data_IF_768164319868
#
_entry.id   IF_768164319868
#
_cell.length_a   1.000
_cell.length_b   1.000
_cell.length_c   1.000
_cell.angle_alpha   90.00
_cell.angle_beta   90.00
_cell.angle_gamma   90.00
#
_symmetry.space_group_name_H-M   'P 1'
#
loop_
_entity.id
_entity.type
_entity.pdbx_description
1 polymer ?
#
# COMPACT_ATOMS: atom_id res chain seq x y z
N UNK A 1 -5.67 -6.21 20.35
CA UNK A 1 -5.85 -4.43 19.85
C UNK A 1 -5.08 -5.28 18.24
N UNK A 2 -5.31 -4.48 17.00
CA UNK A 2 -4.83 -4.45 15.67
C UNK A 2 -3.92 -3.16 15.71
N UNK A 3 -2.76 -3.20 15.68
CA UNK A 3 -1.90 -2.09 15.73
C UNK A 3 -1.49 -1.57 14.07
N UNK A 4 -2.32 -2.70 12.99
CA UNK A 4 -2.23 -1.91 11.70
C UNK A 4 -3.53 -1.12 11.57
N UNK A 5 -4.27 -1.35 12.50
CA UNK A 5 -5.89 -0.57 12.46
C UNK A 5 -5.22 1.12 13.01
N UNK A 6 -4.21 0.86 13.91
CA UNK A 6 -3.55 2.63 14.01
C UNK A 6 -3.20 3.22 12.97
N UNK A 7 -2.54 2.46 12.12
CA UNK A 7 -1.87 2.87 11.56
C UNK A 7 -2.63 3.59 10.21
N UNK A 8 -3.94 2.59 9.88
CA UNK A 8 -4.99 2.92 9.15
C UNK A 8 -5.66 4.15 9.74
N UNK A 9 -5.76 4.40 10.88
CA UNK A 9 -6.52 5.58 10.98
C UNK A 9 -5.66 6.62 11.33
N UNK A 10 -4.28 6.46 11.23
CA UNK A 10 -3.50 7.89 11.48
C UNK A 10 -3.56 8.07 10.09
N UNK A 11 -3.09 7.30 8.99
CA UNK A 11 -3.53 7.46 7.60
C UNK A 11 -4.37 8.16 6.84
N UNK A 12 -5.60 7.53 7.20
CA UNK A 12 -7.07 8.07 7.01
C UNK A 12 -7.41 9.44 7.44
N UNK A 13 -6.96 10.02 8.89
CA UNK A 13 -7.39 11.32 9.15
C UNK A 13 -5.72 12.33 9.27
N UNK A 14 -4.40 11.38 8.88
CA UNK A 14 -3.59 12.28 8.84
C UNK A 14 -2.66 12.06 7.50
N UNK A 15 -3.31 11.68 6.33
CA UNK A 15 -2.62 11.21 4.80
C UNK A 15 -1.41 11.80 4.64
N UNK A 16 -1.06 13.03 5.15
CA UNK A 16 0.57 13.89 4.93
C UNK A 16 1.43 12.56 5.71
N UNK A 17 0.94 12.08 6.63
CA UNK A 17 2.08 11.32 7.14
C UNK A 17 2.58 10.32 6.53
N UNK A 18 1.72 9.38 5.63
CA UNK A 18 2.16 8.66 5.01
C UNK A 18 3.15 8.81 3.76
N UNK A 19 3.18 10.29 3.39
CA UNK A 19 4.32 11.00 2.10
C UNK A 19 5.46 11.28 2.64
N UNK A 20 5.26 11.51 4.18
CA UNK A 20 6.26 12.12 4.62
C UNK A 20 7.57 10.74 5.10
N UNK A 21 6.68 10.04 5.43
CA UNK A 21 7.23 8.44 5.58
C UNK A 21 8.02 7.96 4.54
N UNK A 22 7.48 8.32 3.66
CA UNK A 22 8.06 7.54 2.01
C UNK A 22 8.99 8.81 1.31
N UNK A 23 9.45 9.49 1.95
CA UNK A 23 9.95 10.74 1.84
C UNK A 23 9.38 11.41 0.40
N UNK A 24 8.48 11.70 -0.08
CA UNK A 24 7.79 12.12 -0.96
C UNK A 24 7.05 13.48 -0.70
N UNK A 25 7.49 14.44 0.19
CA UNK A 25 7.14 15.53 0.97
C UNK A 25 6.49 16.33 -0.16
N UNK A 26 6.95 16.48 -1.60
CA UNK A 26 6.06 17.08 -2.84
C UNK A 26 4.85 16.44 -2.89
N UNK A 27 4.53 15.34 -3.02
CA UNK A 27 3.56 14.43 -3.51
C UNK A 27 2.32 15.50 -2.62
N UNK A 28 1.07 15.82 -3.25
CA UNK A 28 -0.09 16.86 -2.65
C UNK A 28 -0.73 15.93 -2.14
N UNK A 29 -1.02 15.62 -1.03
CA UNK A 29 -1.80 15.01 -0.19
C UNK A 29 -3.46 15.00 -0.54
N UNK A 30 -3.89 16.28 -1.12
CA UNK A 30 -4.97 16.60 -1.70
C UNK A 30 -5.58 16.19 -2.75
N UNK A 31 -4.34 15.55 -3.74
CA UNK A 31 -4.71 14.73 -4.60
C UNK A 31 -5.04 13.34 -4.84
N UNK A 32 -5.19 12.89 -3.03
CA UNK A 32 -5.36 11.34 -3.03
C UNK A 32 -6.51 11.48 -2.10
N UNK A 33 -6.77 10.20 -2.13
CA UNK A 33 -7.89 9.76 -0.65
C UNK A 33 -7.55 8.19 -0.26
N UNK A 34 -7.26 8.10 0.87
CA UNK A 34 -7.08 7.11 1.93
C UNK A 34 -8.39 5.74 2.07
N UNK A 35 -8.17 5.06 1.06
CA UNK A 35 -9.17 4.12 1.48
C UNK A 35 -8.86 2.93 1.64
N UNK A 36 -10.25 1.65 1.45
CA UNK A 36 -9.74 0.18 1.31
C UNK A 36 -10.84 -0.36 0.25
N UNK A 37 -10.63 -1.29 -0.60
CA UNK A 37 -11.30 -1.96 -1.81
C UNK A 37 -11.47 -3.22 -1.43
N UNK A 38 -12.86 -3.50 -1.66
CA UNK A 38 -12.96 -5.41 -1.61
C UNK A 38 -12.63 -5.95 -3.23
N UNK A 39 -11.85 -7.09 -3.11
CA UNK A 39 -11.97 -7.85 -4.51
C UNK A 39 -12.28 -9.14 -4.33
N UNK A 40 -13.76 -8.64 -5.18
CA UNK A 40 -14.71 -10.07 -5.02
C UNK A 40 -14.30 -11.52 -5.26
N UNK A 41 -13.45 -11.55 -5.91
CA UNK A 41 -12.93 -12.70 -6.57
C UNK A 41 -12.81 -13.57 -5.23
N UNK A 42 -11.89 -13.24 -4.22
CA UNK A 42 -11.38 -13.64 -3.57
C UNK A 42 -11.82 -13.65 -2.23
N UNK A 43 -12.75 -12.58 -2.18
CA UNK A 43 -13.87 -11.96 -0.84
C UNK A 43 -12.42 -11.47 0.34
N UNK A 44 -11.42 -10.75 -0.35
CA UNK A 44 -10.62 -10.19 0.66
C UNK A 44 -10.81 -8.75 0.30
N UNK A 45 -10.04 -7.73 0.96
CA UNK A 45 -10.19 -6.35 0.73
C UNK A 45 -8.56 -5.77 0.83
N UNK A 46 -7.91 -4.84 0.03
CA UNK A 46 -7.04 -3.70 0.08
C UNK A 46 -7.39 -2.88 0.95
N UNK A 47 -6.57 -3.67 2.23
CA UNK A 47 -7.05 -2.05 3.38
C UNK A 47 -6.35 -0.41 3.10
N UNK A 48 -5.35 -0.61 2.43
CA UNK A 48 -4.21 0.27 2.47
C UNK A 48 -4.02 0.71 1.05
N UNK A 49 -5.14 2.01 0.92
CA UNK A 49 -4.75 2.34 -0.62
C UNK A 49 -4.81 3.66 -0.46
N UNK A 50 -3.70 4.34 -1.08
CA UNK A 50 -3.90 5.93 -1.37
C UNK A 50 -3.79 6.30 -3.26
N UNK A 51 -5.48 6.12 -3.33
CA UNK A 51 -5.77 6.32 -4.78
C UNK A 51 -5.78 8.17 -5.48
N UNK A 52 -5.16 8.06 -6.16
CA UNK A 52 -5.39 9.66 -7.20
C UNK A 52 -6.63 9.64 -7.55
N UNK A 53 -7.26 11.32 -7.09
CA UNK A 53 -8.45 11.65 -7.70
C UNK A 53 -8.50 11.51 -8.92
N UNK A 54 -9.91 11.26 -9.31
CA UNK A 54 -10.55 10.65 -10.88
C UNK A 54 -10.15 11.02 -11.78
N UNK A 55 -9.58 12.73 -12.08
CA UNK A 55 -8.98 13.46 -13.27
C UNK A 55 -7.09 12.99 -13.22
N UNK A 56 -6.80 12.49 -12.13
CA UNK A 56 -5.07 12.55 -12.16
C UNK A 56 -4.93 11.59 -11.94
N UNK A 57 -4.91 10.58 -13.87
CA UNK A 57 -4.82 9.57 -13.42
C UNK A 57 -2.92 8.97 -13.52
N UNK A 58 -2.46 10.30 -13.93
CA UNK A 58 -0.76 10.05 -14.43
C UNK A 58 -0.36 10.02 -13.00
N UNK A 59 -0.46 10.69 -11.65
CA UNK A 59 -0.19 10.11 -10.49
C UNK A 59 -0.56 8.70 -10.00
N UNK A 60 0.87 7.93 -9.06
CA UNK A 60 0.68 6.86 -8.54
C UNK A 60 -0.30 6.53 -7.68
N UNK A 61 -1.14 5.21 -7.58
CA UNK A 61 -1.48 4.66 -6.42
C UNK A 61 -0.79 4.15 -5.94
N UNK A 62 -0.61 4.25 -4.53
CA UNK A 62 -0.17 3.22 -3.46
C UNK A 62 -0.52 2.17 -2.91
N UNK A 63 -0.27 1.19 -2.55
CA UNK A 63 -0.81 -0.07 -1.79
C UNK A 63 0.24 -0.42 -0.73
N UNK A 64 -0.41 0.39 0.48
CA UNK A 64 0.56 0.05 1.82
C UNK A 64 -0.05 -1.05 2.41
N UNK A 65 1.00 -1.86 3.02
CA UNK A 65 1.08 -3.09 3.73
C UNK A 65 1.81 -2.24 5.38
N UNK A 66 1.02 -2.74 6.64
CA UNK A 66 2.42 -2.53 7.61
C UNK A 66 1.94 -3.91 8.37
N UNK A 67 3.46 -4.32 8.59
CA UNK A 67 3.72 -5.40 8.94
C UNK A 67 4.45 -5.30 9.87
N UNK A 68 3.76 -6.43 10.95
CA UNK A 68 4.29 -6.82 12.40
C UNK A 68 4.66 -8.01 13.07
N UNK A 69 4.59 -8.49 12.29
CA UNK A 69 5.02 -10.05 12.46
C UNK A 69 5.75 -10.38 11.13
N UNK A 70 6.63 -11.48 11.23
CA UNK A 70 7.15 -12.00 10.48
C UNK A 70 6.42 -13.11 9.96
N UNK A 71 5.92 -12.60 8.38
CA UNK A 71 5.51 -13.47 7.54
C UNK A 71 6.28 -13.61 6.54
N UNK A 72 6.39 -15.22 5.80
CA UNK A 72 7.68 -15.46 5.03
C UNK A 72 6.97 -15.26 3.64
N UNK A 73 5.50 -15.36 3.77
CA UNK A 73 4.55 -15.07 2.13
C UNK A 73 4.24 -14.07 2.14
N UNK A 74 4.36 -13.30 2.96
CA UNK A 74 3.89 -11.59 2.67
C UNK A 74 4.28 -11.11 1.18
N UNK A 75 5.34 -10.87 0.59
CA UNK A 75 5.29 -10.69 -0.92
C UNK A 75 4.75 -11.51 -1.73
N UNK A 76 4.88 -13.10 -1.61
CA UNK A 76 3.68 -13.68 -2.41
C UNK A 76 2.31 -13.36 -2.79
N UNK A 77 2.07 -12.87 -1.70
CA UNK A 77 0.30 -12.64 -0.56
C UNK A 77 0.12 -11.39 -1.26
N UNK A 78 0.72 -10.58 -1.20
CA UNK A 78 0.86 -9.11 -1.29
C UNK A 78 0.26 -8.68 -2.76
N UNK A 79 1.61 -8.97 -3.69
CA UNK A 79 1.19 -9.12 -5.19
C UNK A 79 0.42 -10.23 -5.59
N UNK A 80 -0.20 -11.04 -5.16
CA UNK A 80 -1.48 -11.21 -5.28
C UNK A 80 -2.72 -10.76 -5.53
N UNK A 81 -2.40 -10.77 -4.19
CA UNK A 81 -3.86 -9.49 -4.18
C UNK A 81 -3.82 -8.31 -4.84
N UNK A 82 -2.57 -7.20 -5.09
CA UNK A 82 -2.45 -6.67 -5.84
C UNK A 82 -2.90 -6.77 -7.31
N UNK A 83 -2.37 -7.74 -7.63
CA UNK A 83 -3.18 -8.16 -9.03
C UNK A 83 -4.29 -8.97 -9.52
N UNK A 84 -4.40 -9.26 -8.47
CA UNK A 84 -6.42 -9.26 -8.47
C UNK A 84 -7.16 -8.18 -8.88
N UNK A 85 -6.66 -7.03 -7.84
CA UNK A 85 -6.78 -5.80 -7.69
C UNK A 85 -7.19 -5.35 -9.11
N UNK A 86 -5.96 -5.53 -9.81
CA UNK A 86 -5.52 -4.83 -11.04
C UNK A 86 -6.24 -5.38 -11.62
N UNK A 87 -6.86 -6.19 -11.95
CA UNK A 87 -7.70 -7.14 -12.61
C UNK A 87 -9.19 -6.61 -12.74
N UNK A 88 -9.89 -6.61 -11.24
CA UNK A 88 -11.11 -5.83 -11.24
C UNK A 88 -11.23 -4.78 -11.52
N UNK A 89 -10.36 -3.62 -10.80
CA UNK A 89 -11.01 -2.21 -10.73
C UNK A 89 -9.76 -1.65 -12.37
N UNK A 90 -9.21 -2.48 -12.99
CA UNK A 90 -8.13 -2.18 -14.00
C UNK A 90 -8.00 -0.34 -14.07
N UNK A 91 -7.17 -0.12 -12.67
CA UNK A 91 -6.89 1.64 -12.82
C UNK A 91 -5.80 1.85 -13.50
N UNK A 92 -5.81 3.16 -14.19
CA UNK A 92 -4.65 3.88 -15.49
C UNK A 92 -3.66 4.07 -14.70
N UNK A 93 -3.47 4.45 -13.72
CA UNK A 93 -2.48 5.40 -12.95
C UNK A 93 -1.13 4.08 -12.82
N UNK A 94 -0.42 4.24 -13.21
CA UNK A 94 0.73 3.67 -12.43
C UNK A 94 1.04 3.44 -10.70
N UNK A 95 1.49 2.50 -10.10
CA UNK A 95 1.36 1.83 -8.67
C UNK A 95 2.40 1.67 -7.83
N UNK A 96 2.94 1.87 -7.01
CA UNK A 96 3.34 1.33 -6.06
C UNK A 96 3.01 0.86 -4.58
N UNK A 97 4.09 -0.36 -4.35
CA UNK A 97 3.96 -1.02 -3.15
C UNK A 97 4.70 -0.24 -1.73
N UNK A 98 3.94 0.18 -0.84
CA UNK A 98 4.97 0.21 0.16
C UNK A 98 4.70 -0.71 1.28
N UNK A 99 5.84 -0.91 2.18
CA UNK A 99 6.06 -2.16 3.26
C UNK A 99 6.62 -1.48 4.04
N UNK A 100 5.90 -1.26 5.32
CA UNK A 100 6.09 -0.80 6.68
C UNK A 100 6.38 -1.67 7.64
N UNK A 101 7.50 -1.85 8.15
CA UNK A 101 7.86 -2.36 9.35
C UNK A 101 8.19 -1.88 10.33
N UNK A 102 7.78 -1.72 11.48
CA UNK A 102 7.56 -0.93 13.00
C UNK A 102 9.28 -1.05 13.36
N UNK A 103 10.08 -2.42 13.03
CA UNK A 103 10.72 -2.80 13.99
C UNK A 103 11.77 -3.48 12.57
N UNK A 104 13.11 -3.27 12.52
CA UNK A 104 13.85 -4.27 11.61
C UNK A 104 14.16 -5.88 12.03
N UNK A 105 13.77 -5.85 13.02
CA UNK A 105 13.82 -7.26 13.36
C UNK A 105 12.86 -8.42 12.53
N UNK A 106 11.45 -7.61 12.51
CA UNK A 106 10.21 -7.87 11.34
C UNK A 106 10.80 -7.68 9.64
N UNK A 107 11.31 -7.02 9.61
CA UNK A 107 11.48 -6.89 8.09
C UNK A 107 12.46 -8.23 7.92
N UNK A 108 11.94 -8.07 6.54
CA UNK A 108 12.02 -9.61 5.30
C UNK A 108 12.77 -9.20 4.33
N UNK A 109 13.97 -10.38 3.90
CA UNK A 109 14.61 -10.06 2.24
C UNK A 109 13.10 -10.21 1.78
N UNK A 110 13.19 -9.31 0.68
CA UNK A 110 11.98 -9.53 -0.30
C UNK A 110 13.00 -10.92 -1.53
N UNK A 111 12.24 -12.07 -1.70
CA UNK A 111 12.27 -12.05 -3.13
C UNK A 111 12.86 -11.45 -4.34
N UNK A 112 14.48 -11.92 -4.47
CA UNK A 112 14.34 -10.87 -5.93
C UNK A 112 13.89 -10.58 -7.06
N UNK A 113 12.91 -11.25 -7.33
CA UNK A 113 11.92 -10.95 -8.41
C UNK A 113 10.84 -10.10 -8.04
N UNK A 114 11.29 -9.39 -6.69
CA UNK A 114 10.22 -8.60 -6.47
C UNK A 114 11.26 -7.25 -5.98
N UNK A 115 12.33 -7.10 -6.76
CA UNK A 115 13.07 -6.25 -6.36
C UNK A 115 12.68 -4.86 -7.02
N UNK A 116 12.26 -4.79 -8.05
CA UNK A 116 11.80 -3.71 -9.11
C UNK A 116 10.27 -3.16 -8.90
N UNK A 117 10.26 -3.78 -7.98
CA UNK A 117 8.53 -3.72 -7.74
C UNK A 117 7.90 -2.66 -6.17
N UNK A 118 9.20 -2.99 -5.66
CA UNK A 118 8.90 -2.33 -3.97
C UNK A 118 9.87 -0.89 -3.55
N UNK A 119 9.06 -0.42 -3.11
CA UNK A 119 8.99 0.43 -2.42
C UNK A 119 9.06 0.73 -0.69
N UNK A 120 10.58 1.04 -0.25
CA UNK A 120 10.74 0.77 1.29
C UNK A 120 10.49 1.73 2.28
N UNK A 121 9.88 1.92 3.28
CA UNK A 121 9.93 2.94 4.39
C UNK A 121 10.67 3.03 5.39
#
# INVERSE_FOLDING_TARGET
>A
MKTDSIFYRMFLDFPDSFFELIAQPDARVSNYRFTSQEVKQLAFRLDGLFLPLDNLENLPFYLVEVQFQKDEDLYYRLFSELFLYLRQYKPLSPWQIVVIYPSREIEREHPQQFADFLSLA
#
